data_IF_877077560530
#
_entry.id   IF_877077560530
#
_cell.length_a   1.000
_cell.length_b   1.000
_cell.length_c   1.000
_cell.angle_alpha   90.00
_cell.angle_beta   90.00
_cell.angle_gamma   90.00
#
_symmetry.space_group_name_H-M   'P 1'
#
loop_
_entity.id
_entity.type
_entity.pdbx_description
1 polymer ?
#
# COMPACT_ATOMS: atom_id res chain seq x y z
N UNK A 1 -38.09 -13.08 23.60
CA UNK A 1 -36.63 -13.53 23.52
C UNK A 1 -36.06 -14.24 22.31
N UNK A 2 -36.84 -14.32 21.64
CA UNK A 2 -36.72 -14.99 19.54
C UNK A 2 -36.58 -13.81 18.98
N UNK A 3 -37.47 -12.84 18.97
CA UNK A 3 -37.11 -11.42 18.05
C UNK A 3 -35.66 -10.55 18.34
N UNK A 4 -35.17 -11.24 19.58
CA UNK A 4 -33.58 -10.20 19.38
C UNK A 4 -32.23 -11.10 18.93
N UNK A 5 -32.68 -12.44 18.86
CA UNK A 5 -31.69 -13.55 17.94
C UNK A 5 -31.25 -12.79 16.75
N UNK A 6 -32.57 -13.01 16.05
CA UNK A 6 -32.80 -12.44 14.65
C UNK A 6 -31.93 -11.51 14.18
N UNK A 7 -31.93 -10.08 15.25
CA UNK A 7 -31.70 -8.63 14.46
C UNK A 7 -30.13 -8.85 14.52
N UNK A 8 -29.33 -9.71 15.90
CA UNK A 8 -28.17 -9.46 15.90
C UNK A 8 -27.71 -10.55 14.67
N UNK A 9 -27.81 -11.52 14.34
CA UNK A 9 -27.66 -12.44 13.28
C UNK A 9 -27.49 -11.62 11.92
N UNK A 10 -28.19 -10.95 11.86
CA UNK A 10 -28.48 -10.16 10.68
C UNK A 10 -27.70 -9.28 10.85
N UNK A 11 -27.57 -8.14 11.76
CA UNK A 11 -26.54 -7.54 11.94
C UNK A 11 -24.95 -8.37 11.41
N UNK A 12 -24.10 -9.08 12.11
CA UNK A 12 -23.83 -10.02 11.46
C UNK A 12 -23.42 -10.41 10.38
N UNK A 13 -24.05 -10.97 9.74
CA UNK A 13 -24.08 -11.24 8.43
C UNK A 13 -24.30 -9.54 7.34
N UNK A 14 -24.78 -8.62 7.74
CA UNK A 14 -24.50 -7.55 6.86
C UNK A 14 -23.10 -6.93 7.10
N UNK A 15 -22.72 -7.16 8.63
CA UNK A 15 -20.89 -6.42 8.80
C UNK A 15 -20.05 -7.72 8.15
N UNK A 16 -20.50 -9.27 7.64
CA UNK A 16 -19.70 -10.30 7.00
C UNK A 16 -19.78 -9.68 5.53
N UNK A 17 -20.73 -9.23 5.10
CA UNK A 17 -21.11 -8.98 3.88
C UNK A 17 -20.41 -7.66 3.56
N UNK A 18 -19.83 -6.24 4.52
CA UNK A 18 -19.26 -5.49 4.46
C UNK A 18 -18.00 -5.97 4.39
N UNK A 19 -17.57 -6.67 5.09
CA UNK A 19 -16.19 -6.90 4.97
C UNK A 19 -15.78 -8.21 3.23
N UNK A 20 -16.97 -8.26 3.25
CA UNK A 20 -17.20 -9.31 1.58
C UNK A 20 -16.77 -8.44 0.34
N UNK A 21 -16.79 -7.04 0.59
CA UNK A 21 -16.70 -6.14 -0.79
C UNK A 21 -15.11 -5.83 -0.71
N UNK A 22 -14.21 -7.23 -0.82
CA UNK A 22 -12.85 -7.32 -1.13
C UNK A 22 -12.82 -6.93 -2.70
N UNK A 23 -11.90 -5.74 -2.30
CA UNK A 23 -11.72 -5.29 -3.85
C UNK A 23 -10.67 -6.50 -3.95
N UNK A 24 -11.09 -6.24 -5.75
CA UNK A 24 -10.64 -7.49 -6.61
C UNK A 24 -8.92 -7.30 -6.67
N UNK A 25 -8.44 -8.02 -6.14
CA UNK A 25 -6.52 -7.90 -6.08
C UNK A 25 -6.29 -8.29 -7.68
N UNK A 26 -5.66 -7.94 -8.00
CA UNK A 26 -4.97 -8.39 -9.66
C UNK A 26 -3.85 -8.98 -9.07
N UNK A 27 -3.46 -10.12 -9.83
CA UNK A 27 -2.99 -11.25 -9.11
C UNK A 27 -1.21 -10.95 -10.33
N UNK A 28 -0.20 -10.31 -9.55
CA UNK A 28 0.98 -9.74 -10.21
C UNK A 28 0.88 -10.84 -11.64
N UNK A 29 1.43 -9.92 -12.46
CA UNK A 29 1.62 -10.71 -13.96
C UNK A 29 3.84 -10.96 -13.81
N UNK A 30 3.83 -11.95 -14.47
CA UNK A 30 5.57 -11.99 -14.49
C UNK A 30 6.24 -10.82 -14.82
N UNK A 31 5.96 -9.86 -16.15
CA UNK A 31 6.06 -8.95 -15.69
C UNK A 31 6.15 -8.11 -14.84
N UNK A 32 5.21 -8.10 -13.89
CA UNK A 32 4.78 -7.37 -12.45
C UNK A 32 5.99 -7.60 -11.52
N UNK A 33 6.10 -8.88 -11.18
CA UNK A 33 7.32 -9.41 -10.29
C UNK A 33 8.42 -8.91 -11.08
N UNK A 34 8.73 -9.24 -12.25
CA UNK A 34 9.96 -9.01 -12.52
C UNK A 34 10.17 -7.19 -12.27
N UNK A 35 9.57 -6.48 -12.47
CA UNK A 35 9.74 -5.24 -12.51
C UNK A 35 9.87 -4.92 -10.60
N UNK A 36 9.12 -5.43 -10.06
CA UNK A 36 9.14 -5.48 -8.21
C UNK A 36 10.41 -6.07 -7.64
N UNK A 37 11.12 -7.26 -8.81
CA UNK A 37 12.80 -7.33 -8.60
C UNK A 37 13.44 -6.61 -9.04
N UNK A 38 13.60 -5.97 -9.98
CA UNK A 38 14.15 -5.16 -10.46
C UNK A 38 14.46 -3.78 -9.62
N UNK A 39 13.49 -3.28 -8.92
CA UNK A 39 13.38 -2.08 -8.02
C UNK A 39 14.13 -2.30 -7.11
N UNK A 40 13.47 -3.65 -6.21
CA UNK A 40 14.17 -3.52 -4.70
C UNK A 40 15.82 -4.26 -4.96
N UNK A 41 16.22 -4.56 -6.16
CA UNK A 41 17.34 -4.46 -6.24
C UNK A 41 18.44 -2.83 -6.55
N UNK A 42 17.49 -2.37 -7.92
CA UNK A 42 18.35 -0.94 -7.63
C UNK A 42 18.21 0.06 -6.48
N UNK A 43 17.05 -0.42 -5.72
CA UNK A 43 16.73 0.21 -4.06
C UNK A 43 18.04 -0.24 -3.66
N UNK A 44 18.82 -1.39 -3.35
CA UNK A 44 19.68 -1.69 -2.95
C UNK A 44 21.13 -0.86 -3.60
N UNK A 45 21.02 -0.65 -4.45
CA UNK A 45 22.21 -0.56 -4.88
C UNK A 45 22.43 1.02 -4.55
N UNK A 46 21.26 1.79 -5.13
CA UNK A 46 20.91 3.39 -4.46
C UNK A 46 21.25 3.37 -3.32
N UNK A 47 21.22 2.53 -2.33
CA UNK A 47 21.03 2.72 -1.02
C UNK A 47 22.61 2.54 -0.38
N UNK A 48 23.12 1.46 -0.36
CA UNK A 48 24.61 0.94 -0.67
C UNK A 48 25.37 2.34 -0.96
N UNK A 49 24.67 3.34 -1.85
CA UNK A 49 25.91 4.10 -2.63
C UNK A 49 25.49 5.16 -1.92
N UNK A 50 24.70 5.33 -0.79
CA UNK A 50 24.24 6.64 -0.20
C UNK A 50 23.56 7.63 -0.92
N UNK A 51 22.60 7.06 -2.10
CA UNK A 51 21.97 7.52 -2.90
C UNK A 51 20.49 7.50 -2.44
N UNK A 52 20.26 7.88 -1.01
CA UNK A 52 18.64 7.71 -0.36
C UNK A 52 17.92 8.42 -1.37
N UNK A 53 17.66 9.42 -2.03
CA UNK A 53 16.63 9.96 -2.34
C UNK A 53 16.27 8.99 -3.94
N UNK A 54 17.72 8.38 -4.58
CA UNK A 54 17.48 7.66 -5.72
C UNK A 54 16.81 6.40 -4.86
N UNK A 55 17.16 6.16 -4.06
CA UNK A 55 16.79 4.58 -3.75
C UNK A 55 14.98 4.85 -3.43
N UNK A 56 14.57 5.89 -2.14
CA UNK A 56 13.38 5.77 -2.23
C UNK A 56 11.86 6.06 -3.58
N UNK A 57 12.70 6.33 -4.45
CA UNK A 57 12.18 6.24 -5.68
C UNK A 57 11.91 4.92 -6.48
N UNK A 58 12.58 4.30 -6.28
CA UNK A 58 12.07 2.25 -6.43
C UNK A 58 11.22 2.04 -5.22
N UNK A 59 11.20 2.45 -4.44
CA UNK A 59 10.31 2.25 -3.10
C UNK A 59 9.12 2.70 -3.76
N UNK A 60 8.65 3.95 -4.28
CA UNK A 60 7.40 4.77 -5.06
C UNK A 60 7.06 3.94 -5.39
N UNK A 61 8.42 3.40 -6.67
CA UNK A 61 8.07 3.05 -7.96
C UNK A 61 6.80 1.53 -7.43
N UNK A 62 7.49 0.58 -6.66
CA UNK A 62 7.21 -0.58 -6.03
C UNK A 62 5.67 -0.46 -5.55
N UNK A 63 5.62 0.43 -4.79
CA UNK A 63 4.10 0.86 -3.70
C UNK A 63 3.04 1.04 -5.23
N UNK A 64 3.38 2.03 -5.91
CA UNK A 64 2.65 2.26 -6.80
C UNK A 64 2.16 1.19 -7.73
N UNK A 65 3.35 0.10 -8.47
CA UNK A 65 3.04 -1.21 -9.32
C UNK A 65 2.05 -2.27 -8.08
N UNK A 66 2.32 -2.43 -6.87
CA UNK A 66 1.28 -2.71 -5.94
C UNK A 66 -0.30 -2.26 -5.97
N UNK A 67 -0.17 -0.88 -5.31
CA UNK A 67 -1.82 -0.01 -5.50
C UNK A 67 -2.29 -0.57 -7.19
N UNK A 68 -1.79 -0.30 -8.04
CA UNK A 68 -2.49 -0.84 -9.29
C UNK A 68 -3.34 -1.87 -9.38
N UNK A 69 -2.84 -2.76 -8.83
CA UNK A 69 -2.77 -4.42 -8.84
C UNK A 69 -4.23 -4.85 -7.17
N UNK A 70 -4.27 -3.23 -6.60
CA UNK A 70 -5.19 -3.53 -5.35
C UNK A 70 -4.29 -4.24 -4.18
N UNK A 71 -2.69 -4.56 -4.31
CA UNK A 71 -2.27 -4.69 -3.22
C UNK A 71 -1.96 -3.56 -2.06
N UNK A 72 -3.14 -2.99 -1.59
CA UNK A 72 -2.96 -1.79 -1.10
C UNK A 72 -1.89 -1.99 0.45
N UNK A 73 -1.93 -3.09 0.76
CA UNK A 73 -0.95 -3.37 1.97
C UNK A 73 0.38 -3.53 1.75
N UNK A 74 0.85 -3.90 0.86
CA UNK A 74 2.22 -4.06 0.31
C UNK A 74 2.33 -2.97 -0.57
N UNK A 75 1.60 -2.04 -1.00
CA UNK A 75 1.90 -0.53 -1.25
C UNK A 75 2.18 0.43 -0.05
N UNK A 76 1.06 -0.07 1.01
CA UNK A 76 1.64 0.86 1.83
C UNK A 76 2.78 0.50 2.56
N UNK A 77 3.15 -0.77 2.67
CA UNK A 77 4.61 -0.80 2.99
C UNK A 77 5.61 -0.07 2.63
N UNK A 78 5.44 -0.21 1.26
CA UNK A 78 6.82 0.31 0.21
C UNK A 78 6.80 2.07 0.11
N UNK A 79 5.39 2.65 0.77
CA UNK A 79 5.35 3.95 1.12
C UNK A 79 5.74 4.44 2.20
N UNK A 80 5.54 3.23 3.50
CA UNK A 80 5.97 4.00 4.82
C UNK A 80 7.69 3.72 5.29
N UNK A 81 8.27 2.98 3.97
CA UNK A 81 9.58 2.67 4.00
C UNK A 81 10.25 3.96 2.81
N UNK A 82 9.64 4.09 2.00
CA UNK A 82 10.17 5.60 1.36
C UNK A 82 9.61 6.84 2.54
N UNK A 83 8.23 7.17 3.16
CA UNK A 83 8.58 7.63 4.10
C UNK A 83 9.92 8.35 5.25
N UNK A 84 10.21 7.20 5.57
CA UNK A 84 11.05 7.14 6.50
C UNK A 84 12.24 7.44 5.49
N UNK A 85 12.73 7.15 4.56
CA UNK A 85 13.98 7.72 3.59
C UNK A 85 14.18 9.29 3.39
N UNK A 86 12.44 9.36 3.22
CA UNK A 86 12.39 11.09 3.01
C UNK A 86 12.27 11.79 3.97
N UNK A 87 12.69 11.70 5.47
CA UNK A 87 12.10 12.05 6.52
C UNK A 87 13.64 12.05 7.08
N UNK A 88 14.47 10.96 6.86
CA UNK A 88 15.91 11.19 7.19
C UNK A 88 16.86 12.40 6.46
N UNK A 89 16.23 12.34 5.29
CA UNK A 89 16.77 13.08 3.97
C UNK A 89 15.90 14.64 4.25
N UNK A 90 15.25 15.49 4.82
CA UNK A 90 14.43 16.18 5.19
C UNK A 90 13.88 16.31 4.40
N UNK A 91 13.47 15.73 3.47
CA UNK A 91 12.72 15.79 2.02
C UNK A 91 11.06 16.14 2.16
N UNK A 92 10.98 17.60 2.16
CA UNK A 92 9.32 17.80 2.65
C UNK A 92 8.31 17.51 1.43
N UNK A 93 8.66 17.48 -0.01
CA UNK A 93 8.33 17.39 -1.35
C UNK A 93 7.72 15.91 -1.02
N UNK A 94 9.11 15.23 -0.89
CA UNK A 94 9.16 13.60 -0.82
C UNK A 94 7.75 13.42 0.40
N UNK A 95 7.82 13.78 1.65
CA UNK A 95 7.17 13.36 2.81
C UNK A 95 5.37 14.05 2.29
N UNK A 96 5.29 15.07 1.88
CA UNK A 96 4.31 15.58 1.57
C UNK A 96 3.62 14.88 0.59
N UNK A 97 3.98 13.77 -1.01
CA UNK A 97 3.81 13.30 -1.91
C UNK A 97 3.17 11.73 -1.21
N UNK A 98 4.11 11.07 -0.63
CA UNK A 98 4.43 10.19 0.05
C UNK A 98 2.83 10.16 0.99
N UNK A 99 2.80 11.37 1.83
CA UNK A 99 1.35 11.45 2.70
C UNK A 99 -0.17 11.06 1.84
N UNK A 100 0.40 11.87 0.58
CA UNK A 100 -0.93 11.96 -0.23
C UNK A 100 -1.04 10.20 -0.45
N UNK A 101 -0.64 10.10 -1.00
CA UNK A 101 -0.60 8.62 -1.39
C UNK A 101 -1.18 7.20 -0.47
N UNK A 102 -0.75 7.66 0.71
CA UNK A 102 -1.01 7.03 2.05
C UNK A 102 -2.17 6.96 1.81
N UNK A 103 -2.53 8.51 2.12
CA UNK A 103 -4.69 9.02 2.25
C UNK A 103 -4.70 8.64 0.69
N UNK A 104 -5.03 8.57 0.40
CA UNK A 104 -5.40 7.88 -1.08
C UNK A 104 -5.58 6.05 -0.96
N UNK A 105 -4.32 5.53 -0.27
CA UNK A 105 -4.76 4.30 -0.47
C UNK A 105 -5.46 3.82 0.98
N UNK A 106 -5.73 4.55 2.19
CA UNK A 106 -6.93 4.15 3.16
C UNK A 106 -8.31 4.46 2.68
N UNK A 107 -8.01 5.78 1.79
CA UNK A 107 -9.72 6.44 1.15
C UNK A 107 -10.02 4.80 0.26
N UNK A 108 -8.83 3.92 -0.91
CA UNK A 108 -9.35 3.25 -1.49
C UNK A 108 -9.53 1.44 -0.18
N UNK A 109 -8.83 1.66 0.61
CA UNK A 109 -9.18 0.03 1.43
C UNK A 109 -10.53 0.49 2.35
N UNK A 110 -11.01 1.94 1.93
CA UNK A 110 -12.41 1.69 3.07
C UNK A 110 -12.19 1.95 4.34
N UNK A 111 -11.04 2.64 4.70
CA UNK A 111 -10.46 2.19 6.14
C UNK A 111 -10.54 4.06 6.44
N UNK A 112 -11.56 4.44 6.81
CA UNK A 112 -11.83 5.93 7.26
C UNK A 112 -11.38 6.36 8.82
#
# INVERSE_FOLDING_TARGET
MRQFYIFFGTIILFLISLNLYSQKIYPLTRNDSSMLVEYDKLYQEQHDLGRLKEASNFLNLSAMLYWERNHFGDAEKKFLKSLEVNKRLSNQNGIAMINNNLAMIYADKQEY
#
